data_IF_101864067961
#
_entry.id   IF_101864067961
#
_cell.length_a   1.000
_cell.length_b   1.000
_cell.length_c   1.000
_cell.angle_alpha   90.00
_cell.angle_beta   90.00
_cell.angle_gamma   90.00
#
_symmetry.space_group_name_H-M   'P 1'
#
loop_
_entity.id
_entity.type
_entity.pdbx_description
1 polymer ?
#
# COMPACT_ATOMS: atom_id res chain seq x y z
N UNK A 1 48.97 16.69 8.61
CA UNK A 1 48.21 15.82 8.90
C UNK A 1 48.18 14.93 8.91
N UNK A 2 48.91 14.08 9.74
CA UNK A 2 49.40 12.55 9.85
C UNK A 2 48.29 11.39 9.53
N UNK A 3 48.62 10.55 8.82
CA UNK A 3 47.93 9.90 8.27
C UNK A 3 46.92 8.95 9.00
N UNK A 4 47.55 9.20 10.28
CA UNK A 4 46.90 8.67 11.47
C UNK A 4 45.42 8.94 11.88
N UNK A 5 45.53 10.73 11.59
CA UNK A 5 44.12 11.12 12.12
C UNK A 5 43.41 11.25 10.93
N UNK A 6 43.26 11.05 9.89
CA UNK A 6 42.76 10.49 8.72
C UNK A 6 41.74 8.58 8.74
N UNK A 7 42.99 7.83 9.30
CA UNK A 7 41.78 6.51 10.09
C UNK A 7 41.34 6.70 11.14
N UNK A 8 41.49 7.65 11.96
CA UNK A 8 40.87 7.74 13.09
C UNK A 8 39.05 8.45 12.74
N UNK A 9 39.23 9.63 11.69
CA UNK A 9 38.46 10.35 11.41
C UNK A 9 37.38 8.88 10.25
N UNK A 10 37.88 8.30 9.50
CA UNK A 10 37.64 7.25 9.02
C UNK A 10 36.66 6.22 9.53
N UNK A 11 36.99 5.76 10.90
CA UNK A 11 36.31 4.98 12.03
C UNK A 11 35.25 5.73 12.32
N UNK A 12 35.76 7.18 13.15
CA UNK A 12 33.95 7.65 13.39
C UNK A 12 33.24 8.07 12.33
N UNK A 13 33.39 7.79 11.15
CA UNK A 13 32.27 8.30 10.45
C UNK A 13 31.66 7.09 10.16
N UNK A 14 32.16 5.78 10.50
CA UNK A 14 31.77 4.54 10.47
C UNK A 14 30.53 4.10 11.81
N UNK A 15 30.74 5.07 12.84
CA UNK A 15 30.06 4.51 13.77
C UNK A 15 28.97 5.96 13.67
N UNK A 16 29.09 6.72 12.77
CA UNK A 16 27.74 7.63 12.45
C UNK A 16 26.56 7.11 12.39
N UNK A 17 26.02 5.75 11.70
CA UNK A 17 25.00 5.33 11.65
C UNK A 17 24.22 5.70 13.39
N UNK A 18 25.35 5.14 14.31
CA UNK A 18 24.79 4.56 15.52
C UNK A 18 24.38 5.82 16.35
N UNK A 19 24.78 6.81 15.73
CA UNK A 19 24.98 7.89 16.18
C UNK A 19 23.52 9.16 15.68
N UNK A 20 23.17 8.89 14.39
CA UNK A 20 22.31 9.47 13.52
C UNK A 20 20.93 8.50 13.20
N UNK A 21 20.93 7.60 14.09
CA UNK A 21 19.70 6.55 13.62
C UNK A 21 18.97 7.00 14.81
N UNK A 22 17.95 6.86 14.55
CA UNK A 22 16.62 6.64 15.92
C UNK A 22 16.71 5.44 16.48
N UNK A 23 16.12 5.26 17.48
CA UNK A 23 16.51 4.17 18.40
C UNK A 23 15.67 2.90 17.58
N UNK A 24 14.52 3.00 16.77
CA UNK A 24 13.94 1.80 15.73
C UNK A 24 14.69 1.36 14.53
N UNK A 25 16.03 1.95 14.68
CA UNK A 25 16.44 0.93 13.09
C UNK A 25 17.98 0.89 13.79
N UNK A 26 18.15 0.50 15.25
CA UNK A 26 19.19 0.09 15.89
C UNK A 26 18.93 -1.61 16.06
N UNK A 27 19.41 -2.07 16.03
CA UNK A 27 19.45 -3.95 16.77
C UNK A 27 18.96 -3.50 18.06
N UNK A 28 17.63 -4.88 18.23
CA UNK A 28 17.69 -4.48 20.03
C UNK A 28 18.62 -5.52 21.02
N UNK A 29 18.81 -4.96 21.96
CA UNK A 29 19.49 -5.75 22.94
C UNK A 29 18.71 -7.19 23.45
N UNK A 30 19.67 -8.21 23.91
CA UNK A 30 19.53 -9.30 24.36
C UNK A 30 19.62 -10.51 23.23
N UNK A 31 18.94 -11.31 23.64
CA UNK A 31 18.31 -12.54 23.11
C UNK A 31 17.67 -12.76 21.79
N UNK A 32 17.54 -13.21 20.82
CA UNK A 32 16.22 -12.74 19.68
C UNK A 32 17.20 -13.34 18.58
N UNK A 33 15.95 -14.49 17.83
CA UNK A 33 16.26 -14.91 16.37
C UNK A 33 15.81 -14.08 14.84
N UNK A 34 14.55 -13.43 15.37
CA UNK A 34 14.64 -12.19 14.40
C UNK A 34 14.29 -10.96 14.60
N UNK A 35 14.81 -10.18 14.33
CA UNK A 35 14.50 -8.99 14.40
C UNK A 35 13.21 -8.07 13.57
N UNK A 36 11.88 -8.08 13.90
CA UNK A 36 11.23 -7.54 13.09
C UNK A 36 11.23 -5.80 12.99
N UNK A 37 11.53 -4.92 12.01
CA UNK A 37 11.61 -4.06 11.22
C UNK A 37 9.96 -3.28 10.80
N UNK A 38 8.98 -2.68 11.31
CA UNK A 38 7.89 -2.55 11.66
C UNK A 38 7.83 -1.21 11.29
N UNK A 39 7.94 -0.65 9.72
CA UNK A 39 7.14 0.92 10.30
C UNK A 39 7.33 1.46 8.76
N UNK A 40 6.49 2.81 8.96
CA UNK A 40 6.56 3.50 8.04
C UNK A 40 6.79 4.04 6.90
N UNK A 41 6.37 4.30 5.24
CA UNK A 41 7.48 4.15 4.50
C UNK A 41 8.07 5.89 4.65
N UNK A 42 9.52 5.54 4.63
CA UNK A 42 10.24 6.73 5.00
C UNK A 42 11.29 6.56 6.27
N UNK A 43 10.86 5.14 7.14
CA UNK A 43 11.19 4.63 8.51
C UNK A 43 12.49 4.78 8.76
N UNK A 44 13.14 4.34 6.93
CA UNK A 44 14.92 3.78 7.11
C UNK A 44 14.68 2.38 7.48
N UNK A 45 13.62 1.57 7.15
CA UNK A 45 14.17 0.15 7.25
C UNK A 45 14.84 -0.37 6.75
N UNK A 46 14.98 -0.04 5.15
CA UNK A 46 16.07 -0.77 4.62
C UNK A 46 17.91 -0.35 4.95
N UNK A 47 17.50 1.03 5.38
CA UNK A 47 19.03 1.42 5.92
C UNK A 47 19.56 1.03 7.06
N UNK A 48 18.38 0.54 8.10
CA UNK A 48 18.77 -0.47 9.18
C UNK A 48 19.25 -1.97 8.80
N UNK A 49 18.44 -2.47 7.69
CA UNK A 49 18.46 -3.54 7.81
C UNK A 49 19.87 -3.90 6.64
N UNK A 50 20.40 -2.78 6.03
CA UNK A 50 21.57 -2.23 5.40
C UNK A 50 23.20 -2.34 6.08
N UNK A 51 23.03 -1.84 7.00
CA UNK A 51 23.89 -1.63 7.86
C UNK A 51 24.16 -2.34 9.51
N UNK A 52 22.82 -3.29 9.41
CA UNK A 52 23.12 -4.80 10.46
C UNK A 52 24.27 -5.51 9.34
N UNK A 53 23.21 -5.93 8.30
CA UNK A 53 24.45 -6.73 7.54
C UNK A 53 26.00 -6.31 7.11
N UNK A 54 26.05 -4.93 7.32
CA UNK A 54 27.13 -4.68 6.93
C UNK A 54 28.29 -4.56 8.13
N UNK A 55 27.48 -4.68 9.49
CA UNK A 55 28.38 -4.40 10.76
C UNK A 55 28.91 -5.63 10.89
N UNK A 56 27.72 -7.39 10.46
CA UNK A 56 28.16 -8.47 10.70
C UNK A 56 29.47 -8.72 9.31
N UNK A 57 29.18 -8.46 8.24
CA UNK A 57 29.70 -8.63 7.18
C UNK A 57 31.76 -8.33 7.33
N UNK A 58 31.73 -7.32 8.20
CA UNK A 58 32.82 -6.40 8.63
C UNK A 58 33.63 -6.78 9.22
N UNK A 59 32.76 -7.76 10.63
CA UNK A 59 33.07 -8.28 11.52
C UNK A 59 33.50 -9.59 11.46
N UNK A 60 32.89 -10.80 10.49
CA UNK A 60 33.13 -11.80 10.38
C UNK A 60 33.43 -12.21 9.04
N UNK A 61 34.49 -12.47 8.48
CA UNK A 61 35.38 -13.13 7.13
C UNK A 61 34.68 -14.28 6.55
N UNK A 62 34.03 -15.05 7.37
CA UNK A 62 33.66 -16.06 6.92
C UNK A 62 31.89 -15.69 6.89
N UNK A 63 31.33 -15.30 7.33
CA UNK A 63 29.80 -14.63 7.31
C UNK A 63 29.02 -15.15 5.76
N UNK A 64 27.89 -16.03 6.12
CA UNK A 64 27.31 -16.44 4.77
C UNK A 64 26.00 -15.61 5.23
N UNK A 65 25.94 -14.42 4.18
CA UNK A 65 24.59 -13.34 4.34
C UNK A 65 23.16 -13.86 3.03
N UNK A 66 22.12 -14.40 3.38
CA UNK A 66 21.02 -14.29 2.55
C UNK A 66 20.39 -12.87 2.74
N UNK A 67 19.77 -12.74 1.17
CA UNK A 67 19.21 -11.26 1.16
C UNK A 67 17.95 -11.16 0.30
N UNK A 68 17.26 -11.32 0.89
CA UNK A 68 15.88 -12.02 0.18
C UNK A 68 15.11 -10.60 -0.03
N UNK A 69 14.42 -10.70 -1.36
CA UNK A 69 13.36 -9.66 -1.19
C UNK A 69 11.89 -10.46 -2.08
N UNK A 70 11.24 -8.94 -2.13
CA UNK A 70 10.06 -10.17 -3.67
C UNK A 70 10.60 -10.10 -4.63
N UNK A 71 11.72 -10.18 -5.36
CA UNK A 71 12.26 -10.46 -6.55
C UNK A 71 13.92 -9.92 -6.64
N UNK A 72 14.44 -10.50 -7.35
CA UNK A 72 15.94 -10.60 -7.82
C UNK A 72 15.86 -9.28 -7.77
N UNK A 73 15.03 -8.61 -8.70
CA UNK A 73 14.97 -7.18 -9.41
C UNK A 73 15.20 -6.72 -8.50
N UNK A 74 14.18 -6.36 -7.22
CA UNK A 74 14.35 -5.81 -6.09
C UNK A 74 15.42 -5.69 -4.99
N UNK A 75 15.72 -7.21 -4.74
CA UNK A 75 16.78 -7.29 -4.17
C UNK A 75 18.29 -6.68 -4.66
N UNK A 76 18.24 -6.48 -5.68
CA UNK A 76 20.10 -5.51 -6.57
C UNK A 76 19.36 -4.45 -6.36
N UNK A 77 18.05 -3.59 -6.89
CA UNK A 77 18.01 -2.23 -6.79
C UNK A 77 17.60 -1.75 -5.25
N UNK A 78 17.02 -2.24 -4.85
CA UNK A 78 16.85 -1.89 -3.12
C UNK A 78 17.56 -2.16 -2.09
N UNK A 79 17.99 -3.12 -1.77
CA UNK A 79 19.40 -3.70 -0.97
C UNK A 79 20.60 -3.55 -1.78
N UNK A 80 21.02 -3.48 -2.96
CA UNK A 80 22.22 -3.44 -3.06
C UNK A 80 22.47 -2.18 -3.59
N UNK A 81 22.30 -1.62 -4.53
CA UNK A 81 22.73 -0.70 -5.53
C UNK A 81 21.83 0.80 -4.89
N UNK A 82 20.16 0.35 -4.10
CA UNK A 82 20.12 1.71 -3.87
C UNK A 82 20.70 2.71 -2.72
N UNK A 83 19.86 4.08 -2.88
CA UNK A 83 20.30 5.05 -1.99
C UNK A 83 21.14 4.60 0.02
N UNK A 84 20.09 3.91 0.25
CA UNK A 84 19.94 3.08 1.59
C UNK A 84 20.58 1.77 1.43
N UNK A 85 21.50 0.96 0.15
CA UNK A 85 21.64 0.19 0.12
C UNK A 85 23.10 -0.38 0.18
N UNK A 86 23.54 -1.27 0.26
CA UNK A 86 24.74 -1.56 0.63
C UNK A 86 25.81 -1.40 0.16
N UNK A 87 26.06 -1.08 -0.95
CA UNK A 87 27.22 -0.52 -1.43
C UNK A 87 27.06 1.13 -1.29
N UNK A 88 25.87 1.92 -1.01
CA UNK A 88 25.79 3.23 -0.65
C UNK A 88 26.25 3.46 0.47
N UNK A 89 25.83 2.53 1.98
CA UNK A 89 26.25 2.44 3.26
C UNK A 89 27.49 2.19 3.42
N UNK A 90 28.53 1.53 2.47
CA UNK A 90 29.83 1.06 2.98
C UNK A 90 30.75 1.94 2.89
N UNK A 91 31.98 2.00 3.41
CA UNK A 91 32.76 3.20 3.19
C UNK A 91 33.79 2.31 2.07
N UNK A 92 34.60 3.22 1.32
CA UNK A 92 34.90 3.15 0.27
C UNK A 92 36.27 1.96 0.36
N UNK A 93 36.82 1.97 1.25
CA UNK A 93 37.81 1.00 1.76
C UNK A 93 37.16 -0.21 1.75
N UNK A 94 36.32 -0.17 2.30
CA UNK A 94 35.39 -1.60 2.72
C UNK A 94 33.73 -2.57 1.83
N UNK A 95 33.62 -1.51 0.55
CA UNK A 95 32.62 -1.54 -0.41
C UNK A 95 32.85 -3.11 -0.66
N UNK A 96 31.75 -3.45 -0.87
CA UNK A 96 31.85 -5.14 -1.23
C UNK A 96 31.54 -5.30 -2.79
N UNK A 97 32.25 -6.22 -3.66
CA UNK A 97 31.97 -6.27 -4.95
C UNK A 97 30.55 -6.61 -5.18
N UNK A 98 29.68 -6.51 -6.07
CA UNK A 98 28.82 -6.92 -6.93
C UNK A 98 29.54 -7.57 -7.95
N UNK A 99 28.61 -8.94 -7.76
CA UNK A 99 28.91 -9.96 -8.94
C UNK A 99 27.74 -10.41 -9.75
N UNK A 100 27.32 -9.45 -10.43
CA UNK A 100 25.70 -10.13 -10.94
C UNK A 100 25.73 -11.12 -11.60
N UNK A 101 25.94 -11.91 -12.00
CA UNK A 101 26.09 -13.41 -12.84
C UNK A 101 25.91 -14.13 -11.64
N UNK A 102 26.41 -14.30 -10.56
CA UNK A 102 26.33 -14.92 -9.34
C UNK A 102 25.27 -14.46 -8.18
N UNK A 103 24.92 -13.43 -8.54
CA UNK A 103 23.74 -13.02 -7.58
C UNK A 103 24.81 -12.75 -5.92
N UNK A 104 25.76 -11.97 -6.10
CA UNK A 104 26.53 -12.19 -5.35
C UNK A 104 27.24 -10.93 -4.42
N UNK A 105 26.93 -10.68 -3.38
CA UNK A 105 28.41 -9.58 -3.21
C UNK A 105 29.24 -10.11 -1.98
N UNK A 106 30.52 -9.30 -2.79
CA UNK A 106 31.67 -9.76 -1.72
C UNK A 106 32.83 -9.53 -0.92
N UNK A 107 32.79 -9.22 -0.17
CA UNK A 107 33.31 -8.05 1.00
C UNK A 107 35.28 -8.26 1.01
N UNK A 108 36.00 -7.51 0.97
CA UNK A 108 37.73 -7.10 1.10
C UNK A 108 38.00 -8.61 1.98
N UNK A 109 37.61 -8.64 3.16
CA UNK A 109 37.38 -9.41 3.91
C UNK A 109 37.30 -11.23 3.64
N UNK A 110 36.69 -11.50 3.03
CA UNK A 110 36.28 -12.69 2.38
C UNK A 110 34.43 -12.67 2.73
N UNK A 111 33.42 -11.85 3.44
CA UNK A 111 32.47 -12.14 3.86
C UNK A 111 31.93 -12.23 2.48
N UNK A 112 30.44 -12.74 2.52
CA UNK A 112 29.95 -13.09 1.37
C UNK A 112 28.31 -12.92 1.72
N UNK A 113 27.72 -11.75 0.57
CA UNK A 113 25.82 -11.83 0.65
C UNK A 113 25.71 -12.68 -0.63
N UNK A 114 24.07 -13.58 -0.69
CA UNK A 114 24.08 -14.22 -2.20
C UNK A 114 22.26 -13.35 -1.85
N UNK A 115 21.82 -12.57 -3.41
CA UNK A 115 20.56 -12.33 -3.77
C UNK A 115 19.22 -13.80 -3.83
N UNK A 116 18.44 -13.79 -3.12
CA UNK A 116 17.08 -14.74 -3.30
C UNK A 116 16.01 -13.98 -3.47
N UNK A 117 14.94 -14.42 -4.46
CA UNK A 117 13.99 -14.04 -4.18
C UNK A 117 12.62 -14.94 -3.76
N UNK A 118 11.88 -14.02 -3.12
CA UNK A 118 10.52 -15.35 -2.49
C UNK A 118 9.29 -15.39 -3.20
N UNK A 119 9.55 -14.87 -4.70
CA UNK A 119 8.37 -15.84 -5.52
C UNK A 119 9.26 -17.43 -5.84
N UNK A 120 10.37 -17.52 -5.33
CA UNK A 120 11.62 -18.53 -5.73
C UNK A 120 11.81 -19.47 -4.57
N UNK A 121 10.90 -19.97 -3.95
CA UNK A 121 11.28 -20.51 -2.42
C UNK A 121 12.44 -21.48 -2.48
N UNK A 122 12.04 -22.46 -3.37
CA UNK A 122 13.07 -23.87 -3.90
C UNK A 122 14.67 -23.51 -4.00
N UNK A 123 14.85 -22.31 -4.37
CA UNK A 123 16.47 -21.52 -4.35
C UNK A 123 17.43 -21.44 -2.86
N UNK A 124 16.15 -21.44 -1.94
CA UNK A 124 16.86 -21.80 -0.83
C UNK A 124 17.23 -22.58 -0.15
N UNK A 125 16.87 -23.98 -0.99
CA UNK A 125 16.93 -25.23 -0.69
C UNK A 125 18.21 -26.09 -1.32
N UNK A 126 19.19 -26.11 0.19
CA UNK A 126 20.82 -26.64 0.02
C UNK A 126 21.64 -25.54 0.14
N UNK A 127 21.24 -23.90 -0.01
CA UNK A 127 22.36 -23.01 0.63
C UNK A 127 22.58 -23.16 1.89
N UNK A 128 23.33 -22.55 2.21
CA UNK A 128 23.46 -22.27 3.92
C UNK A 128 24.50 -20.96 4.13
N UNK A 129 23.28 -20.67 5.23
CA UNK A 129 23.65 -19.25 5.82
C UNK A 129 23.96 -19.02 7.54
N UNK A 130 24.68 -17.88 7.97
CA UNK A 130 24.98 -17.44 9.16
C UNK A 130 23.68 -16.41 9.53
N UNK A 131 23.25 -15.70 8.73
CA UNK A 131 22.40 -14.48 8.94
C UNK A 131 21.71 -13.93 7.25
N UNK A 132 20.85 -13.48 7.90
CA UNK A 132 19.61 -13.54 6.69
C UNK A 132 19.57 -11.91 6.97
N UNK A 133 18.82 -10.87 5.52
CA UNK A 133 17.97 -9.74 5.39
C UNK A 133 17.18 -10.29 4.68
N UNK A 134 15.76 -10.14 5.21
CA UNK A 134 14.57 -10.19 4.82
C UNK A 134 13.67 -8.77 3.93
N UNK A 135 13.84 -8.03 3.27
CA UNK A 135 13.07 -7.11 2.47
C UNK A 135 12.01 -7.25 2.38
N UNK A 136 10.92 -5.95 2.96
CA UNK A 136 9.38 -6.09 2.59
C UNK A 136 8.87 -7.70 2.42
N UNK A 137 8.78 -8.22 3.72
CA UNK A 137 8.25 -9.76 3.69
C UNK A 137 6.58 -9.20 3.69
N UNK A 138 6.30 -8.43 3.83
CA UNK A 138 4.70 -7.92 3.55
C UNK A 138 4.04 -8.27 2.16
N UNK A 139 5.29 -7.97 1.56
CA UNK A 139 4.63 -7.88 -0.01
C UNK A 139 4.91 -9.06 -0.77
N UNK A 140 5.59 -9.87 0.09
CA UNK A 140 6.21 -11.45 -0.42
C UNK A 140 4.94 -12.31 -0.82
N UNK A 141 5.27 -13.12 -2.14
CA UNK A 141 3.47 -12.86 -2.79
C UNK A 141 3.12 -14.51 -2.04
N UNK A 142 1.70 -14.15 -1.23
CA UNK A 142 1.17 -15.24 -0.88
C UNK A 142 0.46 -16.01 -1.71
N UNK A 143 0.62 -16.28 -2.48
CA UNK A 143 -0.56 -17.40 -3.32
C UNK A 143 0.36 -18.62 -3.21
N UNK A 144 -0.03 -19.64 -3.19
CA UNK A 144 0.27 -21.12 -3.09
C UNK A 144 0.93 -20.90 -1.39
N UNK A 145 0.96 -19.96 -0.23
CA UNK A 145 1.78 -19.74 0.89
C UNK A 145 3.28 -19.75 0.23
N UNK A 146 3.73 -19.04 -0.47
CA UNK A 146 5.35 -18.51 -1.27
C UNK A 146 6.11 -18.06 -0.24
N UNK A 147 5.34 -17.57 0.37
CA UNK A 147 5.79 -16.53 1.61
C UNK A 147 6.61 -17.11 2.58
N UNK A 148 5.56 -18.36 3.09
CA UNK A 148 5.76 -19.01 4.35
C UNK A 148 6.72 -20.31 3.67
N UNK A 149 6.58 -20.80 2.82
CA UNK A 149 7.57 -21.93 2.44
C UNK A 149 9.05 -21.07 1.93
N UNK A 150 9.21 -19.78 1.55
CA UNK A 150 10.25 -18.91 1.37
C UNK A 150 11.08 -18.86 2.83
N UNK A 151 10.17 -18.67 3.78
CA UNK A 151 10.37 -18.03 5.10
C UNK A 151 10.96 -19.58 5.43
N UNK A 152 10.39 -21.24 5.66
CA UNK A 152 10.60 -22.01 6.33
C UNK A 152 12.16 -22.81 5.57
N UNK A 153 12.30 -22.50 4.11
CA UNK A 153 13.41 -22.95 3.65
C UNK A 153 14.88 -21.59 4.30
N UNK A 154 14.24 -20.82 4.22
CA UNK A 154 15.41 -19.85 4.42
C UNK A 154 16.07 -20.12 6.11
N UNK A 155 15.06 -20.09 7.34
CA UNK A 155 14.81 -20.76 8.65
C UNK A 155 15.85 -21.97 8.72
N UNK A 156 15.51 -23.20 7.61
CA UNK A 156 16.43 -24.64 7.40
C UNK A 156 17.72 -24.55 7.14
N UNK A 157 17.70 -23.09 6.21
CA UNK A 157 19.82 -22.87 5.55
C UNK A 157 20.05 -22.16 6.84
N UNK A 158 19.80 -21.85 7.34
CA UNK A 158 20.32 -20.50 8.66
C UNK A 158 20.59 -21.91 9.78
N UNK A 159 22.43 -22.07 9.40
CA UNK A 159 22.91 -23.58 9.97
C UNK A 159 24.41 -22.90 9.95
N UNK A 160 24.74 -21.93 9.63
CA UNK A 160 25.89 -21.88 9.85
C UNK A 160 26.96 -20.45 10.87
N UNK A 161 28.15 -20.27 11.89
CA UNK A 161 28.63 -19.55 12.74
C UNK A 161 27.83 -20.24 14.10
N UNK A 162 27.72 -18.99 15.14
CA UNK A 162 27.72 -19.57 16.47
C UNK A 162 26.04 -19.18 16.32
N UNK A 163 25.93 -17.69 15.83
CA UNK A 163 24.39 -17.00 16.03
C UNK A 163 23.97 -16.94 14.73
N UNK A 164 22.81 -17.67 14.75
CA UNK A 164 21.82 -17.43 13.49
C UNK A 164 20.72 -16.12 13.77
N UNK A 165 20.90 -15.25 13.12
CA UNK A 165 20.29 -14.20 13.06
C UNK A 165 19.19 -13.79 11.61
N UNK A 166 18.19 -13.29 11.96
CA UNK A 166 17.43 -12.46 10.74
C UNK A 166 16.80 -11.49 10.71
N UNK A 167 17.45 -10.22 10.02
CA UNK A 167 16.40 -8.92 10.29
C UNK A 167 15.16 -9.08 9.09
N UNK A 168 14.14 -8.66 9.67
CA UNK A 168 13.16 -8.68 8.33
C UNK A 168 12.37 -7.04 8.76
N UNK A 169 12.24 -6.50 7.41
CA UNK A 169 11.69 -5.57 7.50
C UNK A 169 10.15 -4.90 6.54
N UNK A 170 9.60 -4.35 6.90
CA UNK A 170 8.15 -4.58 6.32
C UNK A 170 7.67 -3.18 6.58
N UNK A 171 6.45 -2.40 5.81
CA UNK A 171 5.50 -1.83 6.13
C UNK A 171 4.52 -2.19 6.20
N UNK A 172 4.01 -2.32 7.77
CA UNK A 172 2.57 -3.07 8.72
C UNK A 172 1.64 -3.57 7.38
N UNK A 173 1.69 -4.83 7.32
CA UNK A 173 0.94 -5.80 6.38
C UNK A 173 -0.21 -6.74 6.96
N UNK A 174 -1.23 -6.89 7.14
CA UNK A 174 -1.79 -8.33 7.83
C UNK A 174 -1.88 -9.39 7.06
N UNK A 175 -0.81 -10.04 6.70
CA UNK A 175 -0.08 -11.34 5.98
C UNK A 175 -0.22 -12.25 6.73
N UNK A 176 -0.77 -13.65 6.85
CA UNK A 176 -0.24 -14.86 7.36
C UNK A 176 1.44 -14.89 7.94
N UNK A 177 2.41 -14.62 7.23
CA UNK A 177 3.66 -14.77 7.90
C UNK A 177 4.49 -13.26 8.72
N UNK A 178 3.89 -12.10 8.38
CA UNK A 178 3.55 -11.31 9.52
C UNK A 178 3.27 -11.05 10.53
N UNK A 179 1.98 -11.76 10.70
CA UNK A 179 1.47 -12.17 11.94
C UNK A 179 1.88 -13.13 12.90
N UNK A 180 2.60 -14.18 12.34
CA UNK A 180 3.25 -15.17 12.82
C UNK A 180 4.31 -14.88 13.45
N UNK A 181 5.08 -13.93 12.81
CA UNK A 181 6.68 -13.51 13.07
C UNK A 181 5.97 -12.50 14.61
N UNK A 182 5.20 -11.59 14.61
CA UNK A 182 4.62 -10.74 15.77
C UNK A 182 4.20 -12.00 16.54
N UNK A 183 3.72 -12.81 16.54
CA UNK A 183 3.15 -14.12 18.09
C UNK A 183 4.45 -14.63 18.00
N UNK A 184 5.63 -14.65 17.58
CA UNK A 184 6.04 -15.17 17.96
C UNK A 184 7.32 -15.28 19.26
N UNK A 185 7.74 -15.34 20.28
CA UNK A 185 8.78 -15.35 21.16
C UNK A 185 9.71 -14.85 20.96
N UNK A 186 10.31 -15.39 20.01
CA UNK A 186 11.91 -15.32 19.34
C UNK A 186 11.93 -14.04 18.48
N UNK A 187 11.21 -13.39 18.33
CA UNK A 187 11.09 -12.24 17.58
C UNK A 187 10.90 -10.80 18.22
N UNK A 188 12.20 -9.92 18.09
CA UNK A 188 12.11 -8.72 18.59
C UNK A 188 11.31 -7.93 17.71
N UNK A 189 10.86 -7.13 18.24
CA UNK A 189 9.75 -5.84 17.09
C UNK A 189 10.86 -4.92 17.50
N UNK A 190 11.13 -3.67 16.24
CA UNK A 190 11.11 -2.57 16.45
C UNK A 190 10.32 -1.72 15.48
N UNK A 191 9.61 -0.33 15.37
CA UNK A 191 9.20 0.40 14.14
C UNK A 191 8.60 1.77 14.90
N UNK A 192 7.68 1.77 13.83
CA UNK A 192 7.39 3.42 14.58
C UNK A 192 7.18 4.18 13.21
N UNK A 193 6.02 5.71 13.22
CA UNK A 193 5.99 6.32 12.12
C UNK A 193 7.33 6.79 11.32
N UNK A 194 6.61 7.50 10.02
CA UNK A 194 7.48 8.16 9.16
C UNK A 194 8.01 9.26 9.72
N UNK A 195 7.57 9.98 10.94
CA UNK A 195 7.87 11.20 11.54
C UNK A 195 9.54 11.12 12.22
N UNK A 196 8.98 9.87 13.05
CA UNK A 196 10.72 9.36 14.03
C UNK A 196 12.05 9.40 12.93
N UNK A 197 11.91 9.50 11.80
CA UNK A 197 13.51 9.59 10.64
C UNK A 197 12.92 10.98 9.60
N UNK A 198 12.33 11.96 10.34
CA UNK A 198 11.81 13.35 9.36
C UNK A 198 13.20 14.29 9.54
N UNK A 199 14.09 13.92 9.86
CA UNK A 199 15.44 14.50 10.28
C UNK A 199 16.74 14.35 9.00
N UNK A 200 16.09 13.10 8.40
CA UNK A 200 16.30 12.04 7.35
C UNK A 200 15.36 12.67 6.21
N UNK A 201 14.21 12.91 5.87
CA UNK A 201 13.39 12.88 5.01
C UNK A 201 12.95 14.90 4.38
N UNK A 202 12.57 14.87 3.21
CA UNK A 202 12.54 16.40 2.91
C UNK A 202 11.35 16.67 3.24
N UNK A 203 11.00 18.00 3.73
CA UNK A 203 10.01 18.41 4.69
C UNK A 203 8.98 18.76 3.37
N UNK A 204 9.08 18.69 2.24
CA UNK A 204 8.30 18.43 1.28
C UNK A 204 7.65 17.38 0.91
N UNK A 205 8.34 16.15 0.91
CA UNK A 205 8.05 14.87 1.19
C UNK A 205 6.68 14.40 2.29
N UNK A 206 7.20 15.30 3.40
CA UNK A 206 6.11 15.10 4.28
C UNK A 206 5.12 15.51 5.11
N UNK A 207 4.73 17.30 4.10
CA UNK A 207 3.94 17.65 3.85
C UNK A 207 2.53 17.40 2.96
N UNK A 208 3.16 16.89 2.04
CA UNK A 208 2.39 16.51 0.53
C UNK A 208 1.97 14.90 0.92
N UNK A 209 2.80 14.21 1.87
CA UNK A 209 2.30 12.88 2.52
C UNK A 209 0.73 13.41 3.49
N UNK A 210 0.84 14.22 4.44
CA UNK A 210 -0.20 14.79 5.22
C UNK A 210 -1.00 15.22 4.56
N UNK A 211 -1.13 16.12 3.08
CA UNK A 211 -2.18 16.53 2.21
C UNK A 211 -2.65 15.29 1.95
N UNK A 212 -2.49 14.58 1.43
CA UNK A 212 -2.62 13.46 0.08
C UNK A 212 -3.25 12.62 1.18
N UNK A 213 -2.87 12.14 2.22
CA UNK A 213 -3.36 11.14 2.95
C UNK A 213 -4.36 10.95 4.18
N UNK A 214 -3.84 12.17 4.90
CA UNK A 214 -4.36 12.40 6.21
C UNK A 214 -4.42 11.96 7.11
N UNK A 215 -5.64 11.89 8.03
CA UNK A 215 -5.95 10.62 9.00
C UNK A 215 -6.54 9.78 8.26
N UNK A 216 -6.58 9.32 6.64
CA UNK A 216 -6.85 8.19 7.08
C UNK A 216 -6.38 6.81 7.25
N UNK A 217 -7.21 5.41 7.22
CA UNK A 217 -6.64 4.47 7.54
C UNK A 217 -5.07 4.04 7.12
N UNK A 218 -4.96 4.00 5.17
CA UNK A 218 -4.02 4.15 4.81
C UNK A 218 -3.15 5.12 5.30
N UNK A 219 -2.92 6.21 6.18
CA UNK A 219 -2.23 7.36 6.09
C UNK A 219 -1.37 6.40 7.61
N UNK A 220 -2.14 5.74 8.36
CA UNK A 220 -2.09 5.58 9.96
C UNK A 220 -0.99 3.81 9.53
N UNK A 221 -1.23 3.00 8.23
CA UNK A 221 -0.81 2.01 8.19
C UNK A 221 0.81 2.27 7.67
N UNK A 222 0.89 3.00 6.09
CA UNK A 222 1.76 3.54 5.75
C UNK A 222 2.65 4.65 6.21
N UNK A 223 1.99 5.49 6.83
CA UNK A 223 3.06 6.59 7.35
C UNK A 223 3.50 6.55 9.22
N UNK A 224 1.88 6.18 9.75
CA UNK A 224 2.18 5.62 11.31
C UNK A 224 2.67 4.30 11.52
N UNK A 225 2.79 3.37 10.48
CA UNK A 225 3.53 2.35 10.74
C UNK A 225 2.46 1.53 11.86
N UNK A 226 1.27 1.47 11.62
CA UNK A 226 0.35 0.46 12.09
C UNK A 226 -0.30 -0.20 11.36
N UNK A 227 -0.01 -1.90 12.17
CA UNK A 227 -0.98 -2.53 11.35
C UNK A 227 -2.29 -2.73 11.53
N UNK A 228 -2.71 -2.35 11.02
CA UNK A 228 -4.34 -2.28 10.33
C UNK A 228 -5.27 -3.86 10.28
N UNK A 229 -5.49 -3.99 11.14
CA UNK A 229 -6.72 -5.37 11.35
C UNK A 229 -7.79 -5.06 10.21
N UNK A 230 -7.81 -6.11 9.57
CA UNK A 230 -8.74 -5.92 8.50
C UNK A 230 -10.15 -6.29 9.09
N UNK A 231 -11.11 -5.67 9.04
CA UNK A 231 -12.43 -6.39 9.57
C UNK A 231 -13.19 -7.68 9.17
N UNK A 232 -13.24 -8.32 9.62
CA UNK A 232 -13.83 -9.79 9.22
C UNK A 232 -15.18 -9.76 9.27
N UNK A 233 -15.34 -9.72 7.51
CA UNK A 233 -17.01 -10.04 7.04
C UNK A 233 -17.37 -8.52 6.91
N UNK A 234 -16.35 -7.29 6.23
CA UNK A 234 -16.24 -6.95 5.04
C UNK A 234 -16.74 -7.10 3.88
N UNK A 235 -17.34 -6.46 2.73
CA UNK A 235 -17.45 -6.88 1.54
C UNK A 235 -15.57 -6.69 0.78
N UNK A 236 -15.02 -5.63 0.70
CA UNK A 236 -13.59 -5.04 0.61
C UNK A 236 -12.71 -5.56 1.48
N UNK A 237 -11.74 -6.43 0.89
CA UNK A 237 -10.58 -5.94 1.66
C UNK A 237 -9.13 -5.32 1.38
N UNK A 238 -8.54 -4.81 2.00
CA UNK A 238 -7.18 -3.79 1.50
C UNK A 238 -6.52 -4.68 0.28
N UNK A 239 -6.41 -5.98 1.06
CA UNK A 239 -5.44 -7.21 -0.46
C UNK A 239 -6.19 -6.95 -1.87
N UNK A 240 -7.39 -6.83 -1.18
CA UNK A 240 -8.27 -6.76 -2.98
C UNK A 240 -8.38 -5.35 -3.35
N UNK A 241 -8.05 -4.48 -2.65
CA UNK A 241 -7.93 -3.23 -3.18
C UNK A 241 -6.67 -2.73 -3.89
N UNK A 242 -5.55 -3.28 -2.85
CA UNK A 242 -4.67 -3.05 -3.65
C UNK A 242 -4.24 -3.86 -5.61
N UNK A 243 -4.74 -5.36 -5.39
CA UNK A 243 -4.74 -6.31 -6.61
C UNK A 243 -5.77 -5.39 -7.58
N UNK A 244 -6.86 -4.07 -6.97
CA UNK A 244 -7.42 -3.55 -8.17
C UNK A 244 -6.97 -2.13 -8.79
N UNK A 245 -5.06 -1.61 -8.61
CA UNK A 245 -4.83 -0.93 -9.03
C UNK A 245 -4.43 -1.34 -10.54
N UNK A 246 -4.94 -0.04 -10.77
CA UNK A 246 -4.31 0.08 -12.40
C UNK A 246 -2.77 0.73 -12.74
N UNK A 247 -2.22 0.60 -13.62
CA UNK A 247 -1.94 1.81 -14.26
C UNK A 247 -2.52 3.02 -14.65
N UNK A 248 -1.82 3.92 -14.64
CA UNK A 248 -2.60 5.32 -15.21
C UNK A 248 -2.46 5.80 -16.60
N UNK A 249 -2.70 4.48 -17.23
CA UNK A 249 -2.67 4.73 -18.66
C UNK A 249 -3.74 5.25 -18.83
N UNK A 250 -4.01 6.35 -19.83
CA UNK A 250 -4.92 6.88 -20.66
C UNK A 250 -5.75 6.31 -21.09
N UNK A 251 -6.88 5.66 -21.09
CA UNK A 251 -7.97 4.39 -21.87
C UNK A 251 -8.63 5.19 -21.80
N UNK A 252 -9.42 5.39 -23.28
CA UNK A 252 -10.43 5.31 -23.81
C UNK A 252 -11.66 4.63 -23.33
N UNK A 253 -12.56 5.81 -23.19
CA UNK A 253 -13.82 4.91 -22.36
C UNK A 253 -14.90 4.91 -22.76
N UNK A 254 -15.50 4.06 -22.83
CA UNK A 254 -16.76 4.13 -23.93
C UNK A 254 -18.00 4.86 -23.00
N UNK A 255 -17.70 4.79 -21.97
CA UNK A 255 -18.99 5.92 -20.77
C UNK A 255 -18.40 6.16 -19.43
N UNK A 256 -18.31 7.14 -19.22
CA UNK A 256 -18.05 7.95 -18.27
C UNK A 256 -19.28 8.32 -17.27
N UNK A 257 -19.33 8.13 -15.76
CA UNK A 257 -20.41 8.21 -14.85
C UNK A 257 -20.00 9.09 -13.56
N UNK A 258 -20.50 9.91 -13.20
CA UNK A 258 -20.62 10.89 -12.10
C UNK A 258 -21.37 10.43 -11.45
N UNK A 259 -21.41 9.66 -9.79
CA UNK A 259 -22.44 9.46 -9.13
C UNK A 259 -22.15 10.04 -7.99
N UNK A 260 -23.46 10.16 -7.26
CA UNK A 260 -23.86 11.07 -5.85
C UNK A 260 -24.51 10.77 -5.15
N UNK A 261 -23.85 10.45 -3.80
CA UNK A 261 -24.83 10.27 -2.39
C UNK A 261 -24.82 11.38 -1.57
N UNK A 262 -25.85 12.14 -2.16
CA UNK A 262 -25.95 13.17 -1.50
C UNK A 262 -26.40 12.85 0.75
N UNK A 263 -25.65 14.20 1.53
CA UNK A 263 -26.22 14.22 2.68
C UNK A 263 -27.64 14.60 2.65
N UNK A 264 -27.80 13.56 3.62
CA UNK A 264 -29.45 13.61 4.51
C UNK A 264 -29.92 14.75 4.92
N UNK A 265 -29.32 15.67 5.43
CA UNK A 265 -29.24 16.81 6.08
C UNK A 265 -27.84 18.12 5.87
N UNK A 266 -28.16 19.25 6.33
CA UNK A 266 -26.77 20.40 6.18
C UNK A 266 -25.58 19.71 7.26
N UNK A 267 -26.31 18.97 8.18
CA UNK A 267 -25.43 18.84 9.54
C UNK A 267 -24.85 17.58 9.28
N UNK A 268 -24.65 16.62 7.73
CA UNK A 268 -24.50 15.19 7.24
C UNK A 268 -22.81 15.38 7.08
N UNK A 269 -22.58 13.96 7.28
CA UNK A 269 -20.76 14.21 7.60
C UNK A 269 -20.28 14.63 6.29
N UNK A 270 -20.63 13.96 4.53
CA UNK A 270 -19.89 14.36 3.60
C UNK A 270 -21.07 13.71 2.38
N UNK A 271 -21.02 14.41 1.42
CA UNK A 271 -21.91 14.20 0.30
C UNK A 271 -20.88 13.50 -0.54
N UNK A 272 -21.17 11.99 -0.94
CA UNK A 272 -20.46 11.25 -1.80
C UNK A 272 -20.16 11.24 -3.51
N UNK A 273 -19.40 11.99 -3.86
CA UNK A 273 -18.92 12.10 -5.23
C UNK A 273 -18.18 11.42 -6.31
N UNK A 274 -18.20 10.06 -6.95
CA UNK A 274 -17.59 9.01 -7.49
C UNK A 274 -17.40 9.03 -8.83
N UNK A 275 -16.26 9.25 -9.82
CA UNK A 275 -16.24 9.40 -11.17
C UNK A 275 -16.10 7.67 -11.24
N UNK A 276 -16.52 7.31 -12.25
CA UNK A 276 -16.06 6.00 -12.91
C UNK A 276 -16.02 5.48 -14.53
N UNK A 277 -15.23 5.25 -15.11
CA UNK A 277 -15.06 4.49 -16.77
C UNK A 277 -15.63 3.47 -17.16
N UNK A 278 -15.98 3.24 -17.72
CA UNK A 278 -16.49 1.64 -18.64
C UNK A 278 -15.47 1.92 -19.64
N UNK A 279 -14.36 0.58 -19.82
CA UNK A 279 -13.79 0.21 -21.32
C UNK A 279 -14.49 -0.55 -21.89
N UNK A 280 -14.02 -0.22 -23.23
CA UNK A 280 -14.19 -1.47 -24.26
C UNK A 280 -13.92 -2.70 -23.85
N UNK A 281 -13.32 -3.39 -23.17
CA UNK A 281 -13.61 -4.76 -22.35
C UNK A 281 -14.67 -4.98 -21.78
N UNK A 282 -15.42 -4.18 -21.42
CA UNK A 282 -15.89 -4.16 -20.56
C UNK A 282 -15.56 -4.45 -18.83
N UNK A 283 -14.39 -3.94 -18.35
CA UNK A 283 -14.13 -3.81 -17.20
C UNK A 283 -14.37 -1.82 -16.94
N UNK A 284 -14.33 -1.48 -15.76
CA UNK A 284 -14.58 -0.18 -15.29
C UNK A 284 -13.50 -0.08 -14.44
N UNK A 285 -13.01 1.98 -14.66
CA UNK A 285 -12.23 2.11 -13.42
C UNK A 285 -12.63 3.37 -12.63
N UNK A 286 -12.30 3.10 -11.59
CA UNK A 286 -12.36 4.58 -10.60
C UNK A 286 -11.84 5.43 -11.12
N UNK A 287 -11.85 6.37 -11.67
CA UNK A 287 -11.34 7.71 -12.08
C UNK A 287 -10.68 9.02 -10.93
N UNK A 288 -11.52 9.11 -9.71
CA UNK A 288 -11.55 10.12 -9.22
C UNK A 288 -12.72 9.79 -8.12
N UNK A 289 -12.08 9.92 -6.58
CA UNK A 289 -13.02 11.13 -6.10
C UNK A 289 -13.26 12.35 -5.20
N UNK A 290 -14.40 12.57 -5.81
CA UNK A 290 -14.45 14.31 -5.77
C UNK A 290 -15.46 14.73 -4.42
N UNK A 291 -15.81 13.69 -3.63
CA UNK A 291 -16.18 14.11 -2.56
C UNK A 291 -16.04 15.27 -1.54
N UNK A 292 -17.09 15.59 -0.52
CA UNK A 292 -17.03 17.01 -0.04
C UNK A 292 -17.45 16.92 1.25
N UNK A 293 -17.24 17.32 2.06
CA UNK A 293 -17.16 17.19 3.66
C UNK A 293 -18.20 18.39 4.02
N UNK A 294 -18.91 18.85 5.28
CA UNK A 294 -19.73 19.85 5.76
C UNK A 294 -20.18 20.87 4.57
N UNK A 295 -20.75 19.97 3.60
CA UNK A 295 -20.83 21.09 2.41
C UNK A 295 -22.20 22.07 2.26
N UNK A 296 -22.42 22.78 2.28
CA UNK A 296 -23.65 23.50 1.94
C UNK A 296 -24.20 22.68 0.38
N UNK A 297 -25.44 22.92 0.07
CA UNK A 297 -26.24 22.19 -1.25
C UNK A 297 -25.74 22.72 -2.40
N UNK A 298 -25.34 24.01 -2.69
CA UNK A 298 -24.75 24.96 -3.62
C UNK A 298 -23.64 24.06 -3.80
N UNK A 299 -22.44 23.86 -2.68
CA UNK A 299 -21.35 23.58 -3.17
C UNK A 299 -21.08 22.11 -3.12
N UNK A 300 -21.79 20.97 -2.84
CA UNK A 300 -21.89 20.33 -3.23
C UNK A 300 -22.69 19.60 -4.69
N UNK A 301 -23.19 20.44 -4.59
CA UNK A 301 -23.79 20.59 -6.42
C UNK A 301 -22.70 21.26 -7.62
N UNK A 302 -22.07 22.14 -6.95
CA UNK A 302 -21.04 22.84 -7.83
C UNK A 302 -20.01 21.99 -8.14
N UNK A 303 -19.41 20.95 -7.18
CA UNK A 303 -18.63 19.82 -7.07
C UNK A 303 -18.77 18.82 -8.20
N UNK A 304 -20.03 18.73 -7.98
CA UNK A 304 -20.71 17.08 -9.30
C UNK A 304 -20.49 17.86 -10.38
N UNK A 305 -20.96 19.53 -10.72
CA UNK A 305 -21.10 19.90 -11.75
C UNK A 305 -19.75 20.08 -12.07
N UNK A 306 -18.60 20.63 -12.02
CA UNK A 306 -17.32 20.50 -12.03
C UNK A 306 -16.15 18.82 -12.74
N UNK A 307 -16.88 18.19 -11.47
CA UNK A 307 -16.53 16.63 -11.87
C UNK A 307 -17.22 16.11 -13.34
N UNK A 308 -18.89 16.36 -13.41
CA UNK A 308 -19.06 16.01 -15.00
C UNK A 308 -18.58 16.94 -15.54
N UNK A 309 -18.21 17.70 -15.85
CA UNK A 309 -17.23 18.58 -16.87
C UNK A 309 -15.80 18.22 -17.00
N UNK A 310 -15.17 18.21 -15.99
CA UNK A 310 -13.75 17.94 -16.32
C UNK A 310 -13.61 16.53 -16.67
N UNK A 311 -14.41 15.43 -16.34
CA UNK A 311 -14.11 14.17 -16.79
C UNK A 311 -15.35 13.92 -18.40
N UNK A 312 -15.83 15.33 -18.50
CA UNK A 312 -16.62 15.28 -20.02
C UNK A 312 -17.95 13.82 -19.26
N UNK A 313 -18.46 13.54 -18.70
CA UNK A 313 -18.93 12.43 -18.27
C UNK A 313 -20.68 12.62 -18.72
N UNK A 314 -20.78 11.19 -19.00
CA UNK A 314 -22.28 10.77 -20.00
C UNK A 314 -23.26 11.06 -19.18
N UNK A 315 -23.34 10.84 -17.85
CA UNK A 315 -24.21 10.89 -17.07
C UNK A 315 -24.18 10.86 -15.51
N UNK A 316 -24.84 11.70 -14.81
CA UNK A 316 -24.76 12.12 -13.04
C UNK A 316 -25.64 11.50 -12.72
N UNK A 317 -25.13 10.44 -11.75
CA UNK A 317 -26.68 9.26 -11.35
C UNK A 317 -26.38 9.95 -9.75
N UNK A 318 -27.71 10.23 -9.05
CA UNK A 318 -27.62 10.91 -7.77
C UNK A 318 -29.34 10.08 -7.17
N UNK A 319 -28.69 10.05 -5.77
CA UNK A 319 -29.49 8.73 -4.91
C UNK A 319 -30.19 9.95 -4.44
N UNK A 320 -31.74 9.87 -4.49
CA UNK A 320 -33.06 10.59 -4.14
C UNK A 320 -33.95 9.75 -3.02
N UNK A 321 -33.46 9.00 -2.31
CA UNK A 321 -34.44 8.45 -0.92
C UNK A 321 -34.70 10.09 0.17
N UNK A 322 -34.09 10.73 -0.16
CA UNK A 322 -34.12 11.63 1.34
C UNK A 322 -34.37 12.83 0.67
N UNK A 323 -35.38 13.71 -0.03
CA UNK A 323 -35.64 14.40 -0.92
C UNK A 323 -35.17 14.54 -2.27
N UNK A 324 -35.69 13.73 -3.20
CA UNK A 324 -35.45 13.67 -4.50
C UNK A 324 -35.93 14.76 -5.23
N UNK A 325 -36.99 15.41 -5.42
CA UNK A 325 -37.15 16.51 -5.93
C UNK A 325 -36.04 17.77 -5.56
N UNK A 326 -35.55 18.37 -4.61
CA UNK A 326 -34.73 19.25 -3.76
C UNK A 326 -32.89 18.78 -4.31
N UNK A 327 -33.09 17.32 -4.27
CA UNK A 327 -31.51 17.16 -5.07
C UNK A 327 -31.61 17.41 -6.78
N UNK A 328 -32.70 16.91 -7.28
CA UNK A 328 -32.58 17.48 -8.56
C UNK A 328 -32.20 18.86 -9.31
N UNK A 329 -33.21 19.93 -8.42
CA UNK A 329 -33.60 21.13 -7.96
C UNK A 329 -32.14 22.03 -7.71
N UNK A 330 -31.46 21.20 -6.97
CA UNK A 330 -29.97 21.88 -6.43
C UNK A 330 -28.81 21.73 -7.50
N UNK A 331 -29.20 20.19 -7.66
CA UNK A 331 -28.09 19.84 -9.08
C UNK A 331 -28.35 20.74 -10.40
N UNK A 332 -29.74 21.29 -10.98
CA UNK A 332 -29.96 22.11 -11.83
C UNK A 332 -29.90 23.09 -12.16
N UNK A 333 -29.88 23.70 -10.97
CA UNK A 333 -29.50 24.90 -10.42
C UNK A 333 -28.25 25.18 -10.44
N UNK A 334 -27.19 24.16 -9.71
CA UNK A 334 -25.71 24.37 -10.17
C UNK A 334 -25.34 24.43 -11.58
N UNK A 335 -25.91 23.36 -12.56
CA UNK A 335 -25.78 23.48 -13.87
C UNK A 335 -27.02 22.78 -14.90
N UNK A 336 -27.66 23.32 -15.30
CA UNK A 336 -29.02 23.43 -16.35
C UNK A 336 -28.38 22.11 -17.78
N UNK A 337 -27.52 21.82 -17.73
CA UNK A 337 -27.39 20.85 -19.21
C UNK A 337 -26.72 19.75 -18.16
N UNK A 338 -26.37 19.53 -16.90
CA UNK A 338 -26.65 18.17 -16.22
C UNK A 338 -27.52 17.12 -16.58
N UNK A 339 -26.78 15.62 -17.48
CA UNK A 339 -27.51 14.44 -17.86
C UNK A 339 -27.72 13.36 -16.79
N UNK A 340 -28.46 14.04 -15.81
CA UNK A 340 -28.70 13.63 -14.55
C UNK A 340 -29.80 12.75 -14.62
N UNK A 341 -29.84 11.43 -13.97
CA UNK A 341 -30.46 10.59 -13.44
C UNK A 341 -30.75 10.16 -11.91
N UNK A 342 -31.74 10.92 -11.49
CA UNK A 342 -32.21 10.39 -9.91
C UNK A 342 -32.58 8.52 -10.10
N UNK A 343 -31.97 7.95 -9.31
CA UNK A 343 -32.07 6.94 -8.53
C UNK A 343 -32.66 6.92 -7.22
N UNK A 344 -33.28 5.46 -6.72
CA UNK A 344 -33.66 4.96 -5.65
C UNK A 344 -33.03 3.96 -4.84
N UNK A 345 -33.26 4.02 -3.90
CA UNK A 345 -32.55 2.23 -3.23
C UNK A 345 -33.79 1.71 -2.59
N UNK A 346 -33.74 0.89 -3.38
CA UNK A 346 -34.91 -0.31 -3.30
C UNK A 346 -34.60 -1.74 -2.47
N UNK A 347 -33.21 -1.41 -1.67
CA UNK A 347 -32.55 -2.43 -1.12
C UNK A 347 -31.84 -1.85 -0.47
N UNK A 348 -31.38 -2.48 0.88
CA UNK A 348 -30.46 -1.92 1.89
C UNK A 348 -28.91 -1.60 1.08
N UNK A 349 -28.30 -1.19 1.81
CA UNK A 349 -27.03 -0.84 1.79
C UNK A 349 -26.10 -1.86 0.90
N UNK A 350 -25.95 -3.14 1.98
CA UNK A 350 -25.46 -4.22 1.39
C UNK A 350 -25.33 -4.55 0.38
N UNK A 351 -26.83 -5.27 0.42
CA UNK A 351 -27.60 -5.91 -1.01
C UNK A 351 -27.12 -5.25 -2.14
N UNK A 352 -27.12 -3.98 -2.30
CA UNK A 352 -26.48 -3.01 -3.10
C UNK A 352 -25.08 -3.30 -3.26
N UNK A 353 -23.93 -3.50 -2.50
CA UNK A 353 -23.05 -3.40 -2.72
C UNK A 353 -22.29 -4.83 -2.82
N UNK A 354 -22.83 -5.84 -2.94
CA UNK A 354 -22.06 -7.12 -2.67
C UNK A 354 -22.49 -7.33 -4.15
N UNK A 355 -23.11 -7.13 -5.03
CA UNK A 355 -22.71 -7.29 -6.42
C UNK A 355 -21.72 -7.01 -7.08
N UNK A 356 -21.33 -5.17 -6.70
CA UNK A 356 -19.98 -4.21 -6.97
C UNK A 356 -18.78 -5.06 -6.37
N UNK A 357 -18.91 -5.70 -5.01
CA UNK A 357 -17.87 -6.11 -4.57
C UNK A 357 -17.33 -7.21 -5.15
N UNK A 358 -18.56 -8.26 -6.05
CA UNK A 358 -17.97 -9.48 -6.70
C UNK A 358 -17.63 -8.59 -8.23
N UNK A 359 -17.85 -7.81 -8.12
CA UNK A 359 -16.91 -7.44 -9.54
C UNK A 359 -15.14 -7.44 -9.22
N UNK A 360 -15.20 -6.67 -8.06
CA UNK A 360 -13.48 -6.49 -7.73
C UNK A 360 -12.75 -7.85 -7.96
N UNK A 361 -13.58 -8.95 -7.04
CA UNK A 361 -13.19 -10.27 -6.98
C UNK A 361 -12.87 -11.18 -8.60
N UNK A 362 -13.65 -10.45 -9.03
CA UNK A 362 -13.72 -11.26 -10.69
C UNK A 362 -12.65 -10.00 -11.41
N UNK A 363 -11.72 -9.38 -10.19
CA UNK A 363 -10.79 -8.12 -11.62
C UNK A 363 -11.48 -7.28 -12.21
N UNK A 364 -12.83 -6.94 -12.53
CA UNK A 364 -13.10 -6.72 -13.05
C UNK A 364 -13.40 -5.28 -13.54
N UNK A 365 -13.08 -4.52 -11.88
CA UNK A 365 -12.64 -3.27 -11.67
C UNK A 365 -11.71 -2.85 -10.93
N UNK A 366 -11.03 -1.70 -11.24
CA UNK A 366 -9.82 -0.92 -11.17
C UNK A 366 -9.53 0.87 -10.53
N UNK A 367 -9.00 0.66 -9.67
CA UNK A 367 -8.77 2.27 -9.24
C UNK A 367 -7.28 2.90 -10.13
N UNK A 368 -7.78 3.90 -11.17
CA UNK A 368 -6.42 4.49 -11.12
C UNK A 368 -5.31 5.56 -10.33
N UNK A 369 -6.04 5.61 -8.93
CA UNK A 369 -5.18 5.75 -7.83
C UNK A 369 -5.52 5.45 -6.80
N UNK A 370 -5.04 5.89 -5.63
CA UNK A 370 -5.29 5.93 -4.00
C UNK A 370 -6.29 6.84 -3.55
N UNK A 371 -7.57 5.98 -3.28
CA UNK A 371 -8.49 6.74 -3.18
C UNK A 371 -8.78 6.74 -1.66
N UNK A 372 -7.80 7.04 -0.79
CA UNK A 372 -7.84 6.72 0.70
C UNK A 372 -8.57 6.32 1.72
N UNK A 373 -9.96 7.67 1.74
CA UNK A 373 -11.61 7.82 2.12
C UNK A 373 -12.25 7.03 1.32
N UNK A 374 -12.50 6.85 0.26
CA UNK A 374 -13.34 6.24 -0.25
C UNK A 374 -13.20 4.38 -0.13
N UNK A 375 -11.24 3.96 -0.06
CA UNK A 375 -11.40 2.54 0.24
C UNK A 375 -11.22 2.47 1.59
N UNK A 376 -11.74 3.43 2.63
CA UNK A 376 -11.42 3.17 3.67
C UNK A 376 -13.22 2.68 4.11
N UNK A 377 -13.87 3.21 3.94
CA UNK A 377 -15.90 3.33 3.65
C UNK A 377 -16.11 1.91 2.97
N UNK A 378 -15.21 1.55 1.92
CA UNK A 378 -15.43 0.29 0.84
C UNK A 378 -15.03 -0.87 2.05
N UNK A 379 -13.88 -1.14 2.77
CA UNK A 379 -13.47 -1.57 3.68
C UNK A 379 -13.96 -1.92 5.10
N UNK A 380 -15.15 -0.73 5.18
CA UNK A 380 -15.64 -0.92 6.27
C UNK A 380 -17.06 -1.09 6.41
N UNK A 381 -17.79 -1.67 4.95
CA UNK A 381 -19.18 -2.18 4.80
C UNK A 381 -19.34 -3.34 4.60
N UNK A 382 -20.34 -3.80 6.00
CA UNK A 382 -20.04 -5.71 6.11
C UNK A 382 -21.23 -6.21 5.13
N UNK A 383 -20.94 -7.42 4.43
CA UNK A 383 -21.37 -8.08 4.13
C UNK A 383 -22.96 -8.54 4.66
N UNK A 384 -22.91 -8.45 6.16
CA UNK A 384 -24.35 -8.77 6.60
C UNK A 384 -25.05 -7.42 6.82
N UNK A 385 -24.59 -6.28 6.60
CA UNK A 385 -25.27 -5.11 6.54
C UNK A 385 -24.50 -4.15 7.94
N UNK A 386 -24.82 -3.20 7.70
CA UNK A 386 -23.75 -2.17 8.61
C UNK A 386 -22.66 -1.51 8.28
N UNK A 387 -21.96 -0.70 9.06
CA UNK A 387 -20.67 0.05 8.61
C UNK A 387 -19.94 0.41 10.06
N UNK A 388 -18.90 0.13 9.52
CA UNK A 388 -17.64 -0.02 10.85
C UNK A 388 -16.64 0.72 10.45
N UNK A 389 -16.97 2.32 9.36
CA UNK A 389 -15.57 3.14 9.17
C UNK A 389 -16.08 4.32 9.54
N UNK A 390 -15.09 4.90 9.19
CA UNK A 390 -15.24 6.53 9.46
C UNK A 390 -16.39 7.20 9.24
N UNK A 391 -16.67 8.28 10.23
CA UNK A 391 -18.16 8.78 9.68
C UNK A 391 -19.14 8.53 10.30
N UNK A 392 -20.25 8.67 9.91
CA UNK A 392 -21.58 8.01 10.29
C UNK A 392 -21.99 6.85 9.08
N UNK A 393 -22.11 7.66 7.66
CA UNK A 393 -21.96 7.04 6.52
C UNK A 393 -21.05 6.44 5.77
N UNK A 394 -21.19 5.54 4.85
CA UNK A 394 -20.41 5.42 3.69
C UNK A 394 -20.40 6.29 2.48
N UNK A 395 -20.93 7.51 2.05
CA UNK A 395 -21.45 8.05 1.41
C UNK A 395 -20.44 7.89 0.27
N UNK A 396 -19.16 8.02 0.44
CA UNK A 396 -18.19 7.54 -0.76
C UNK A 396 -18.38 6.60 -1.29
N UNK A 397 -18.34 5.38 -0.50
CA UNK A 397 -18.75 4.33 -1.22
C UNK A 397 -20.38 3.72 -1.85
N UNK A 398 -21.04 4.26 -1.30
CA UNK A 398 -22.73 4.43 -2.19
C UNK A 398 -22.26 4.58 -2.95
N UNK A 399 -21.43 6.06 -3.32
CA UNK A 399 -21.70 6.64 -4.81
C UNK A 399 -20.49 5.49 -5.29
N UNK A 400 -19.53 5.18 -4.96
CA UNK A 400 -19.11 3.79 -5.94
C UNK A 400 -20.27 2.74 -6.46
N UNK A 401 -20.76 2.47 -5.65
CA UNK A 401 -21.56 1.28 -5.79
C UNK A 401 -22.69 1.94 -6.93
N UNK A 402 -23.30 3.06 -6.78
CA UNK A 402 -24.23 3.33 -8.18
C UNK A 402 -23.71 4.06 -9.08
N UNK A 403 -22.44 4.55 -8.95
CA UNK A 403 -21.25 4.30 -10.61
C UNK A 403 -21.41 2.86 -11.27
N UNK A 404 -20.87 2.26 -10.29
CA UNK A 404 -20.53 0.60 -10.68
C UNK A 404 -22.22 0.22 -11.18
N UNK A 405 -23.21 0.49 -10.48
CA UNK A 405 -23.93 -0.25 -10.75
C UNK A 405 -24.69 0.24 -12.19
N UNK A 406 -24.47 1.26 -12.36
CA UNK A 406 -24.71 2.07 -13.51
C UNK A 406 -24.35 1.78 -14.77
N UNK A 407 -23.00 1.65 -14.04
CA UNK A 407 -21.86 1.04 -15.53
C UNK A 407 -22.20 -0.44 -16.42
N UNK A 408 -21.99 -0.88 -14.85
CA UNK A 408 -22.28 -2.57 -15.20
C UNK A 408 -23.00 -3.75 -14.79
N UNK A 409 -23.80 -2.88 -13.73
CA UNK A 409 -24.90 -3.84 -13.25
C UNK A 409 -26.38 -3.54 -13.95
N UNK A 410 -26.54 -2.10 -14.39
CA UNK A 410 -28.10 -1.30 -15.31
C UNK A 410 -27.60 -2.64 -16.08
N UNK A 411 -29.58 -2.39 -16.80
CA UNK A 411 -29.71 -3.57 -18.34
C UNK A 411 -29.61 -2.36 -18.81
N UNK A 412 -28.20 -3.19 -19.82
CA UNK A 412 -27.91 -2.30 -21.31
C UNK A 412 -28.93 -2.41 -22.19
N UNK A 413 -29.90 -0.95 -22.13
CA UNK A 413 -31.01 -1.18 -23.49
C UNK A 413 -29.82 -1.64 -24.96
N UNK A 414 -30.27 -2.59 -25.08
CA UNK A 414 -29.87 -3.53 -26.45
C UNK A 414 -30.73 -2.43 -27.41
N UNK A 415 -30.51 -1.94 -28.60
CA UNK A 415 -30.72 -1.03 -29.48
C UNK A 415 -32.00 -2.33 -30.23
N UNK A 416 -32.73 -2.42 -29.89
CA UNK A 416 -33.75 -3.35 -30.46
C UNK A 416 -34.08 -2.36 -32.16
N UNK A 417 -33.29 -3.15 -33.19
CA UNK A 417 -33.50 -2.12 -34.56
C UNK A 417 -34.93 -3.55 -35.10
N UNK A 418 -35.73 -3.13 -35.01
CA UNK A 418 -37.12 -3.11 -35.48
C UNK A 418 -36.82 -3.31 -36.97
N UNK A 419 -36.89 -3.97 -37.90
CA UNK A 419 -37.07 -4.32 -39.39
C UNK A 419 -38.27 -3.73 -39.50
N UNK A 420 -38.68 -3.07 -40.30
CA UNK A 420 -39.72 -2.11 -41.04
C UNK A 420 -39.58 -3.45 -41.68
#
# INVERSE_FOLDING_TARGET
MDGTDARIAARDWDNLFSLTAHPGQLPPSGDWRVWLVMGGRGFGKTRAGAEWVRSIAESDPFARIALVATSLGEARSVMVEGESGLIACSPAGQRPKFEPSLHRLRWPNGAQAILYSAAEPESLRGPQHSHAWCDEIGKWPQAHDRAGQCWNNLTLGLRLGKEQRIVATTTPRNTALVRRLIDSENTAISGGPTRDNALNLPQTFLTAMEQEFGNSLLARQELGGELIEEIEGALWSRALLERSRADAAVADYVRIVVAVDPPASSDGDECGIVVAGLRNDGSSVVLADCSVSKASPERWARAVADAAQIWAADRVVAEANQGGAMVASVLRAAEISLPLKLVHASRGKAARAEPVAALYEAGRVKHCGTFAALEDQMCALMAGGGYEGPGRSADRADALVWALTELMLGQQARPRISAI
#
